data_IF_595191391019
#
_entry.id   IF_595191391019
#
_cell.length_a   1.000
_cell.length_b   1.000
_cell.length_c   1.000
_cell.angle_alpha   90.00
_cell.angle_beta   90.00
_cell.angle_gamma   90.00
#
_symmetry.space_group_name_H-M   'P 1'
#
loop_
_entity.id
_entity.type
_entity.pdbx_description
1 polymer ?
#
# COMPACT_ATOMS: atom_id res chain seq x y z
N UNK A 1 -12.69 -23.49 20.98
CA UNK A 1 -14.11 -23.75 21.83
C UNK A 1 -13.55 -23.61 23.13
N UNK A 2 -12.63 -23.25 24.34
CA UNK A 2 -12.51 -23.19 25.63
C UNK A 2 -13.25 -21.56 25.24
N UNK A 3 -12.33 -20.98 24.91
CA UNK A 3 -12.36 -19.45 24.54
C UNK A 3 -13.35 -18.85 24.60
N UNK A 4 -14.73 -19.29 23.74
CA UNK A 4 -15.41 -18.87 23.28
C UNK A 4 -16.80 -19.20 24.25
N UNK A 5 -16.57 -20.30 24.89
CA UNK A 5 -16.98 -20.87 26.48
C UNK A 5 -17.04 -20.03 27.22
N UNK A 6 -15.45 -19.86 27.37
CA UNK A 6 -15.01 -18.38 28.94
C UNK A 6 -15.86 -17.22 28.33
N UNK A 7 -16.29 -16.66 26.96
CA UNK A 7 -16.38 -15.70 27.16
C UNK A 7 -17.98 -15.87 26.86
N UNK A 8 -18.95 -16.26 27.14
CA UNK A 8 -20.14 -16.76 27.14
C UNK A 8 -20.80 -17.53 26.18
N UNK A 9 -20.19 -18.11 24.71
CA UNK A 9 -20.99 -18.71 23.68
C UNK A 9 -20.63 -20.43 23.94
N UNK A 10 -22.26 -20.28 23.86
CA UNK A 10 -22.24 -21.63 23.95
C UNK A 10 -23.54 -22.15 22.80
N UNK A 11 -23.50 -23.55 22.54
CA UNK A 11 -24.73 -23.92 21.56
C UNK A 11 -25.73 -24.34 21.98
N UNK A 12 -26.69 -23.12 22.56
CA UNK A 12 -27.92 -23.69 24.03
C UNK A 12 -28.86 -24.42 22.80
N UNK A 13 -29.12 -24.51 21.76
CA UNK A 13 -30.74 -25.20 20.60
C UNK A 13 -29.40 -26.22 20.23
N UNK A 14 -28.27 -26.44 20.20
CA UNK A 14 -28.09 -27.52 19.87
C UNK A 14 -27.83 -28.09 17.95
N UNK A 15 -28.05 -26.87 17.35
CA UNK A 15 -27.71 -26.89 16.20
C UNK A 15 -26.01 -26.77 15.31
N UNK A 16 -25.23 -26.60 16.23
CA UNK A 16 -24.18 -26.68 16.42
C UNK A 16 -23.40 -25.14 16.06
N UNK A 17 -24.15 -23.84 16.41
CA UNK A 17 -23.63 -22.86 16.18
C UNK A 17 -23.92 -22.26 17.55
N UNK A 18 -22.99 -21.66 17.86
CA UNK A 18 -22.88 -20.88 19.37
C UNK A 18 -23.95 -19.94 19.29
N UNK A 19 -23.93 -19.67 20.57
CA UNK A 19 -25.37 -18.32 20.91
C UNK A 19 -24.74 -17.59 21.91
N UNK A 20 -24.49 -16.36 22.05
CA UNK A 20 -24.43 -15.65 23.37
C UNK A 20 -25.65 -15.93 24.44
N UNK A 21 -25.13 -15.19 25.37
CA UNK A 21 -26.63 -15.26 26.53
C UNK A 21 -27.73 -14.38 26.50
N UNK A 22 -27.70 -13.67 25.14
CA UNK A 22 -28.88 -13.05 24.61
C UNK A 22 -29.47 -13.85 23.40
N UNK A 23 -28.98 -15.07 23.16
CA UNK A 23 -29.61 -15.84 21.59
C UNK A 23 -28.87 -15.44 20.43
N UNK A 24 -27.99 -14.60 20.60
CA UNK A 24 -27.39 -14.41 19.39
C UNK A 24 -26.34 -14.91 18.77
N UNK A 25 -26.68 -15.80 17.87
CA UNK A 25 -25.81 -15.98 16.66
C UNK A 25 -24.65 -15.90 16.89
N UNK A 26 -23.33 -16.50 16.25
CA UNK A 26 -21.92 -16.60 16.38
C UNK A 26 -21.86 -16.93 14.48
N UNK A 27 -23.12 -15.71 13.84
CA UNK A 27 -22.63 -15.91 12.48
C UNK A 27 -22.84 -14.39 11.46
N UNK A 28 -22.04 -14.89 10.78
CA UNK A 28 -21.11 -13.67 10.08
C UNK A 28 -21.11 -13.89 8.74
N UNK A 29 -21.20 -12.92 7.88
CA UNK A 29 -20.89 -12.58 6.45
C UNK A 29 -19.10 -12.33 6.34
N UNK A 30 -18.93 -13.38 5.40
CA UNK A 30 -17.41 -13.46 4.77
C UNK A 30 -16.93 -13.20 3.50
N UNK A 31 -16.30 -12.03 3.24
CA UNK A 31 -16.30 -11.45 2.17
C UNK A 31 -15.14 -12.17 1.71
N UNK A 32 -14.78 -12.31 0.02
CA UNK A 32 -13.13 -12.47 -0.75
C UNK A 32 -13.54 -11.98 -1.43
N UNK A 33 -12.39 -11.60 -2.62
CA UNK A 33 -12.49 -11.35 -3.63
C UNK A 33 -12.37 -12.48 -4.70
N UNK A 34 -12.95 -12.06 -5.92
CA UNK A 34 -12.91 -12.94 -7.05
C UNK A 34 -12.16 -12.99 -7.72
N UNK A 35 -11.23 -11.87 -7.55
CA UNK A 35 -9.61 -11.53 -8.32
C UNK A 35 -8.86 -12.74 -7.55
N UNK A 36 -8.85 -13.14 -6.58
CA UNK A 36 -7.43 -14.11 -5.88
C UNK A 36 -8.31 -15.51 -5.43
N UNK A 37 -7.75 -16.80 -6.03
CA UNK A 37 -8.32 -18.15 -6.42
C UNK A 37 -7.65 -18.27 -5.09
N UNK A 38 -6.32 -18.38 -4.21
CA UNK A 38 -6.27 -18.69 -3.33
C UNK A 38 -6.96 -18.15 -1.80
N UNK A 39 -7.56 -16.87 -2.25
CA UNK A 39 -8.28 -16.38 -1.13
C UNK A 39 -9.82 -17.39 -0.95
N UNK A 40 -9.65 -17.51 -2.30
CA UNK A 40 -11.73 -18.28 -2.20
C UNK A 40 -11.26 -19.71 -1.32
N UNK A 41 -10.31 -20.19 -2.05
CA UNK A 41 -9.89 -21.57 -1.64
C UNK A 41 -9.83 -21.43 0.32
N UNK A 42 -8.92 -20.68 0.23
CA UNK A 42 -8.63 -20.29 2.13
C UNK A 42 -9.91 -19.34 2.56
N UNK A 43 -11.18 -19.50 2.31
CA UNK A 43 -12.16 -18.79 2.78
C UNK A 43 -13.06 -20.14 2.50
N UNK A 44 -12.85 -21.04 1.85
CA UNK A 44 -13.80 -22.48 1.63
C UNK A 44 -13.11 -23.36 3.05
N UNK A 45 -11.78 -23.33 3.51
CA UNK A 45 -11.28 -24.08 4.58
C UNK A 45 -11.78 -23.33 5.76
N UNK A 46 -11.69 -22.14 5.84
CA UNK A 46 -11.66 -21.61 7.09
C UNK A 46 -13.60 -21.53 7.64
N UNK A 47 -14.20 -21.40 6.37
CA UNK A 47 -15.48 -21.73 7.04
C UNK A 47 -16.24 -22.82 7.55
N UNK A 48 -15.27 -23.76 6.93
CA UNK A 48 -15.47 -24.88 7.55
C UNK A 48 -14.83 -25.05 9.28
N UNK A 49 -13.66 -24.71 9.10
CA UNK A 49 -12.35 -24.85 10.53
C UNK A 49 -13.54 -24.22 11.64
N UNK A 50 -14.01 -22.60 11.44
CA UNK A 50 -14.68 -22.00 12.10
C UNK A 50 -16.39 -22.39 12.22
N UNK A 51 -16.70 -23.34 11.51
CA UNK A 51 -18.16 -23.89 11.69
C UNK A 51 -17.74 -25.39 13.15
N UNK A 52 -16.72 -26.36 12.61
CA UNK A 52 -16.01 -27.05 13.96
C UNK A 52 -15.66 -26.72 15.49
N UNK A 53 -15.94 -25.32 15.47
CA UNK A 53 -15.62 -24.71 16.06
C UNK A 53 -16.99 -24.03 17.34
N UNK A 54 -18.29 -23.96 16.80
CA UNK A 54 -19.40 -23.55 16.65
C UNK A 54 -19.58 -21.86 15.98
N UNK A 55 -18.98 -21.26 14.94
CA UNK A 55 -19.01 -20.08 14.26
C UNK A 55 -19.25 -20.41 13.36
N UNK A 56 -20.22 -20.03 12.47
CA UNK A 56 -20.84 -19.79 11.03
C UNK A 56 -20.31 -18.50 10.25
N UNK A 57 -19.93 -18.93 8.94
CA UNK A 57 -19.43 -17.87 8.21
C UNK A 57 -19.87 -17.83 6.93
N UNK A 58 -20.55 -16.70 6.39
CA UNK A 58 -21.67 -16.95 5.08
C UNK A 58 -20.53 -16.55 3.93
N UNK A 59 -19.63 -17.10 2.98
CA UNK A 59 -18.90 -17.06 2.29
C UNK A 59 -19.97 -16.10 1.23
N UNK A 60 -19.19 -14.80 0.72
CA UNK A 60 -19.60 -13.90 -0.20
C UNK A 60 -18.71 -14.21 -1.25
N UNK A 61 -18.55 -14.12 -2.29
CA UNK A 61 -17.59 -13.47 -3.10
C UNK A 61 -17.70 -12.48 -3.93
N UNK A 62 -17.00 -11.42 -4.10
CA UNK A 62 -17.37 -9.97 -4.34
C UNK A 62 -16.20 -10.15 -5.47
N UNK A 63 -16.69 -8.82 -6.86
CA UNK A 63 -15.86 -7.69 -7.21
C UNK A 63 -15.30 -6.51 -6.77
N UNK A 64 -14.15 -6.00 -7.05
CA UNK A 64 -13.35 -5.51 -6.03
C UNK A 64 -13.68 -3.93 -6.00
N UNK A 65 -14.72 -3.39 -6.93
CA UNK A 65 -15.43 -2.67 -6.59
C UNK A 65 -16.51 -2.71 -5.54
N UNK A 66 -17.09 -3.66 -5.81
CA UNK A 66 -18.22 -4.06 -5.11
C UNK A 66 -17.67 -4.08 -3.53
N UNK A 67 -16.43 -5.13 -3.34
CA UNK A 67 -16.17 -5.02 -2.09
C UNK A 67 -14.79 -3.56 -1.86
N UNK A 68 -14.63 -2.56 -2.33
CA UNK A 68 -14.55 -1.33 -1.91
C UNK A 68 -15.25 -0.40 -1.40
N UNK A 69 -16.40 -0.42 -2.02
CA UNK A 69 -17.38 0.23 -1.78
C UNK A 69 -17.91 0.12 -0.24
N UNK A 70 -18.04 -1.22 -0.05
CA UNK A 70 -18.83 -2.22 1.43
C UNK A 70 -17.37 -1.71 2.46
N UNK A 71 -16.36 -1.61 2.12
CA UNK A 71 -15.44 -1.54 2.90
C UNK A 71 -15.04 -0.03 3.68
N UNK A 72 -14.81 0.69 2.17
CA UNK A 72 -14.45 2.23 2.64
C UNK A 72 -15.25 2.90 2.80
N UNK A 73 -16.54 3.05 1.88
CA UNK A 73 -17.68 4.32 1.70
C UNK A 73 -18.95 3.86 2.89
N UNK A 74 -18.72 2.47 3.11
CA UNK A 74 -20.19 2.30 4.18
C UNK A 74 -19.68 1.32 5.36
N UNK A 75 -18.45 0.98 5.54
CA UNK A 75 -17.69 0.25 6.64
C UNK A 75 -18.98 -0.85 7.11
N UNK A 76 -19.35 -1.09 5.81
CA UNK A 76 -20.23 -2.78 6.15
C UNK A 76 -19.91 -4.10 5.89
N UNK A 77 -19.31 -4.43 6.74
CA UNK A 77 -18.79 -5.96 6.66
C UNK A 77 -18.79 -6.83 8.02
N UNK A 78 -17.96 -7.75 8.17
CA UNK A 78 -18.61 -8.49 9.27
C UNK A 78 -16.82 -9.35 9.23
N UNK A 79 -16.76 -9.74 8.48
CA UNK A 79 -15.22 -10.41 8.27
C UNK A 79 -14.69 -10.65 6.96
N UNK A 80 -13.69 -10.49 6.63
CA UNK A 80 -13.24 -10.60 4.85
C UNK A 80 -11.95 -11.13 4.99
N UNK A 81 -11.59 -11.67 3.76
CA UNK A 81 -10.03 -11.57 3.80
C UNK A 81 -9.48 -10.33 2.76
N UNK A 82 -8.59 -10.00 3.37
CA UNK A 82 -7.78 -8.40 2.37
C UNK A 82 -6.47 -8.93 2.91
N UNK A 83 -5.48 -8.15 1.34
CA UNK A 83 -4.18 -8.05 1.35
C UNK A 83 -4.01 -6.64 0.82
N UNK A 84 -2.83 -6.30 1.30
CA UNK A 84 -1.91 -5.01 0.93
C UNK A 84 -0.33 -5.23 1.14
N UNK A 85 0.48 -4.43 0.55
CA UNK A 85 1.41 -4.38 0.64
C UNK A 85 2.06 -3.19 1.76
N UNK A 86 3.15 -3.20 2.16
CA UNK A 86 4.24 -1.91 3.07
C UNK A 86 5.16 -1.52 2.47
N UNK A 87 5.66 -0.44 2.51
CA UNK A 87 7.04 -0.13 2.43
C UNK A 87 8.24 -0.88 3.78
N UNK A 88 9.85 -0.49 3.70
CA UNK A 88 10.38 -0.44 3.96
C UNK A 88 10.40 0.12 5.93
N UNK A 89 9.77 1.45 5.80
CA UNK A 89 9.23 2.11 6.64
C UNK A 89 7.76 1.94 6.67
N UNK A 90 7.56 1.63 7.93
CA UNK A 90 6.12 1.69 8.21
C UNK A 90 5.25 2.10 8.52
N UNK A 91 5.67 3.62 8.07
CA UNK A 91 4.13 4.65 8.48
C UNK A 91 3.43 4.78 8.13
N UNK A 92 2.95 4.27 6.79
CA UNK A 92 2.07 4.26 5.55
C UNK A 92 0.90 2.58 6.65
N UNK A 93 1.32 2.28 6.50
CA UNK A 93 1.20 0.49 7.37
C UNK A 93 0.67 0.70 8.96
N UNK A 94 1.37 1.82 9.40
CA UNK A 94 0.92 2.33 10.80
C UNK A 94 -0.40 3.01 10.71
N UNK A 95 -0.55 3.91 9.36
CA UNK A 95 -1.65 4.73 9.91
C UNK A 95 -2.88 4.04 9.55
N UNK A 96 -3.04 3.09 8.46
CA UNK A 96 -4.29 2.43 8.47
C UNK A 96 -5.23 2.26 9.80
N UNK A 97 -4.60 1.61 10.71
CA UNK A 97 -5.04 1.67 11.71
C UNK A 97 -5.10 3.17 13.03
N UNK A 98 -5.13 3.99 12.37
CA UNK A 98 -5.46 5.15 13.16
C UNK A 98 -6.88 5.64 13.03
N UNK A 99 -7.89 6.26 14.01
CA UNK A 99 -9.03 6.35 14.10
C UNK A 99 -9.35 7.22 12.96
N UNK A 100 -8.21 8.51 12.10
CA UNK A 100 -8.71 9.46 11.70
C UNK A 100 -8.47 8.36 10.35
N UNK A 101 -8.10 7.67 9.56
CA UNK A 101 -8.31 6.65 8.47
C UNK A 101 -9.25 5.69 8.63
N UNK A 102 -10.82 5.86 9.57
CA UNK A 102 -11.90 5.16 9.41
C UNK A 102 -12.63 5.64 7.80
N UNK A 103 -13.24 5.06 7.18
CA UNK A 103 -13.83 5.39 5.53
C UNK A 103 -12.65 5.97 4.80
N UNK A 104 -11.28 6.17 5.26
CA UNK A 104 -9.97 6.48 4.11
C UNK A 104 -9.41 5.40 3.85
N UNK A 105 -7.91 5.17 4.52
CA UNK A 105 -7.11 4.10 4.69
C UNK A 105 -7.11 2.74 5.38
N UNK A 106 -8.21 2.83 6.37
CA UNK A 106 -8.41 2.29 7.36
C UNK A 106 -9.15 1.15 6.67
N UNK A 107 -9.12 -0.37 6.25
CA UNK A 107 -10.04 -1.59 6.21
C UNK A 107 -10.99 -1.93 7.11
N UNK A 108 -9.61 -2.17 8.38
CA UNK A 108 -10.38 -2.39 9.18
C UNK A 108 -11.51 -1.62 10.49
N UNK A 109 -11.57 -0.86 10.09
CA UNK A 109 -12.20 0.15 10.44
C UNK A 109 -12.33 0.36 12.27
N UNK A 110 -10.88 0.47 12.86
CA UNK A 110 -10.04 -0.12 14.17
C UNK A 110 -10.24 1.69 14.14
N UNK A 111 -10.35 1.75 15.43
CA UNK A 111 -10.12 3.18 16.76
C UNK A 111 -9.44 3.12 17.89
N UNK A 112 -8.44 3.62 18.01
CA UNK A 112 -7.85 3.63 19.35
C UNK A 112 -7.31 4.69 19.68
N UNK A 113 -7.72 5.20 21.34
CA UNK A 113 -6.87 6.56 21.28
C UNK A 113 -5.79 6.87 22.14
N UNK A 114 -5.48 5.21 22.35
CA UNK A 114 -3.86 4.85 22.44
C UNK A 114 -2.93 4.39 21.72
N UNK A 115 -3.44 3.84 20.84
CA UNK A 115 -2.82 3.92 19.06
C UNK A 115 -2.22 4.81 18.69
N UNK A 116 -3.47 5.98 18.74
CA UNK A 116 -3.20 7.39 17.87
C UNK A 116 -2.56 7.91 18.51
N UNK A 117 -2.14 7.94 19.72
CA UNK A 117 -0.88 8.81 20.70
C UNK A 117 -0.08 8.09 20.43
N UNK A 118 0.28 7.08 20.23
CA UNK A 118 1.87 6.10 19.77
C UNK A 118 2.27 6.58 18.16
N UNK A 119 1.23 6.32 17.34
CA UNK A 119 1.41 6.74 15.86
C UNK A 119 2.20 8.28 15.56
N UNK A 120 1.74 9.35 16.68
CA UNK A 120 1.81 10.75 17.09
C UNK A 120 3.54 10.65 17.28
N UNK A 121 3.50 9.83 18.42
CA UNK A 121 4.83 10.02 19.16
C UNK A 121 6.13 9.40 18.28
N UNK A 122 6.02 7.87 17.24
CA UNK A 122 6.71 7.69 16.18
C UNK A 122 6.54 8.75 15.18
N UNK A 123 5.87 9.35 14.57
CA UNK A 123 6.10 10.61 14.18
C UNK A 123 6.72 11.54 14.35
N UNK A 124 7.03 11.88 15.80
CA UNK A 124 7.70 12.98 16.43
C UNK A 124 9.30 12.37 16.62
N UNK A 125 9.59 11.30 16.92
CA UNK A 125 10.70 10.63 17.33
C UNK A 125 11.71 11.16 16.21
N UNK A 126 12.89 11.60 17.18
CA UNK A 126 13.96 11.94 16.10
C UNK A 126 14.92 11.09 16.39
N UNK A 127 15.51 10.57 16.62
CA UNK A 127 16.31 8.94 17.22
C UNK A 127 15.42 7.88 16.19
N UNK A 128 16.48 7.12 15.66
CA UNK A 128 15.74 6.12 14.98
C UNK A 128 15.90 4.98 15.98
N UNK A 129 16.28 4.51 17.26
CA UNK A 129 16.07 3.51 17.82
C UNK A 129 14.92 3.64 18.85
N UNK A 130 15.02 4.45 19.40
CA UNK A 130 13.64 5.45 20.45
C UNK A 130 12.07 5.15 19.48
N UNK A 131 12.43 5.38 18.22
CA UNK A 131 11.06 5.08 17.14
C UNK A 131 10.81 3.91 16.53
N UNK A 132 11.58 2.68 16.94
CA UNK A 132 11.83 1.72 17.13
C UNK A 132 11.19 1.16 17.73
N UNK A 133 11.33 1.38 18.93
CA UNK A 133 10.52 0.77 20.47
C UNK A 133 9.25 1.18 20.51
N UNK A 134 8.72 2.63 19.60
CA UNK A 134 7.74 2.98 20.26
C UNK A 134 6.80 1.94 19.08
N UNK A 135 7.30 1.52 18.13
CA UNK A 135 6.59 1.19 16.37
C UNK A 135 6.28 -0.57 17.29
N UNK A 136 7.15 -1.49 17.78
CA UNK A 136 7.07 -2.57 18.64
C UNK A 136 6.02 -2.52 19.84
N UNK A 137 6.05 -1.37 20.21
CA UNK A 137 4.64 -1.51 21.38
C UNK A 137 3.30 -1.11 20.66
N UNK A 138 3.34 -0.25 19.51
CA UNK A 138 2.00 -0.50 18.48
C UNK A 138 2.04 -1.65 17.85
N UNK A 139 2.41 -2.37 17.27
CA UNK A 139 2.83 -3.93 16.56
C UNK A 139 1.77 -4.48 17.87
N UNK A 140 2.52 -4.48 19.15
CA UNK A 140 2.21 -5.47 20.22
C UNK A 140 0.68 -4.77 20.87
N UNK A 141 0.29 -4.17 21.00
CA UNK A 141 -0.96 -3.23 21.10
C UNK A 141 -1.78 -3.97 20.15
N UNK A 142 -1.67 -3.55 18.44
CA UNK A 142 -2.56 -3.96 17.26
C UNK A 142 -2.60 -6.08 17.89
N UNK A 143 -1.35 -6.51 18.17
CA UNK A 143 -1.73 -7.83 17.98
C UNK A 143 -2.66 -8.21 19.75
N UNK A 144 -2.54 -7.56 20.62
CA UNK A 144 -3.59 -8.05 21.61
C UNK A 144 -5.15 -7.44 21.35
N UNK A 145 -5.09 -6.19 20.15
CA UNK A 145 -6.74 -5.84 20.26
C UNK A 145 -7.22 -6.62 19.20
N UNK A 146 -6.36 -7.79 18.23
CA UNK A 146 -6.79 -8.21 17.17
C UNK A 146 -7.34 -7.61 16.06
N UNK A 147 -7.28 -6.64 15.86
CA UNK A 147 -8.18 -5.81 14.54
C UNK A 147 -7.98 -6.54 13.14
N UNK A 148 -6.99 -7.54 13.11
CA UNK A 148 -6.40 -8.54 12.14
C UNK A 148 -6.14 -10.17 12.60
N UNK A 149 -6.32 -10.79 12.16
CA UNK A 149 -5.19 -12.12 11.90
C UNK A 149 -4.68 -12.26 11.05
N UNK A 150 -3.73 -12.27 11.00
CA UNK A 150 -2.52 -12.30 9.81
C UNK A 150 -2.62 -13.94 9.68
N UNK A 151 -3.02 -14.44 8.13
CA UNK A 151 -2.99 -15.63 7.48
C UNK A 151 -1.67 -16.22 6.93
N UNK A 152 -1.19 -15.26 6.42
CA UNK A 152 0.30 -15.62 5.34
C UNK A 152 0.71 -14.86 5.15
N UNK A 153 2.16 -14.22 4.47
CA UNK A 153 2.70 -13.25 4.05
C UNK A 153 2.69 -13.89 2.43
N UNK A 154 2.32 -13.05 1.06
CA UNK A 154 2.65 -13.26 -0.28
C UNK A 154 3.84 -13.66 -0.63
N UNK A 155 4.08 -14.31 -1.44
CA UNK A 155 5.15 -14.18 -2.26
C UNK A 155 5.15 -13.12 -3.65
N UNK A 156 5.47 -11.64 -3.92
CA UNK A 156 5.49 -11.24 -4.55
C UNK A 156 6.48 -11.21 -5.83
N UNK A 157 6.10 -11.67 -6.55
CA UNK A 157 6.55 -12.19 -7.87
C UNK A 157 6.69 -11.04 -8.49
N UNK A 158 7.88 -10.42 -9.36
CA UNK A 158 8.13 -9.11 -9.66
C UNK A 158 8.51 -9.86 -10.97
N UNK A 159 8.02 -9.27 -12.29
CA UNK A 159 8.36 -9.26 -13.31
C UNK A 159 8.94 -7.71 -14.26
N UNK A 160 10.09 -7.32 -14.65
CA UNK A 160 10.07 -6.14 -15.52
C UNK A 160 11.45 -6.14 -16.62
N UNK A 161 11.23 -5.72 -17.86
CA UNK A 161 11.47 -5.46 -18.63
C UNK A 161 13.46 -4.85 -18.68
N UNK A 162 14.26 -5.41 -17.65
CA UNK A 162 15.65 -5.45 -17.52
C UNK A 162 16.89 -5.19 -18.90
N UNK A 163 16.34 -5.54 -19.88
CA UNK A 163 16.62 -5.48 -21.55
C UNK A 163 16.68 -3.78 -21.85
N UNK A 164 15.46 -3.82 -21.52
CA UNK A 164 14.77 -2.76 -22.58
C UNK A 164 14.77 -1.30 -21.31
N UNK A 165 14.99 -1.74 -19.79
CA UNK A 165 14.96 -0.35 -18.61
C UNK A 165 15.99 -0.95 -17.96
N UNK A 166 16.76 0.60 -17.91
CA UNK A 166 17.93 0.17 -16.60
C UNK A 166 17.88 1.30 -15.53
N UNK A 167 18.42 1.00 -14.09
CA UNK A 167 18.00 2.21 -12.92
C UNK A 167 17.00 1.63 -11.89
N UNK A 168 16.10 0.19 -12.52
CA UNK A 168 16.01 -0.35 -11.53
C UNK A 168 16.51 -0.50 -10.29
N UNK A 169 16.03 0.30 -8.82
CA UNK A 169 16.41 0.04 -7.20
C UNK A 169 15.71 -1.07 -7.07
N UNK A 170 16.31 -1.67 -6.05
CA UNK A 170 15.78 -2.58 -4.98
C UNK A 170 15.50 -2.03 -3.73
N UNK A 171 14.15 -1.55 -3.28
CA UNK A 171 14.26 -1.20 -1.66
C UNK A 171 13.24 -2.19 -0.77
N UNK A 172 14.11 -3.01 0.14
CA UNK A 172 15.71 -2.56 0.80
C UNK A 172 16.92 -3.34 -0.62
N UNK A 173 17.82 -2.58 -0.24
CA UNK A 173 18.65 -2.92 -1.57
C UNK A 173 18.95 -4.25 -1.84
N UNK A 174 19.32 -5.38 -0.32
CA UNK A 174 19.59 -6.52 -0.25
C UNK A 174 18.68 -7.67 -1.26
N UNK A 175 17.60 -6.96 -0.88
CA UNK A 175 16.42 -8.54 -0.77
C UNK A 175 15.27 -7.55 -1.54
N UNK A 176 14.67 -6.43 -1.67
CA UNK A 176 13.89 -5.63 -1.90
C UNK A 176 13.06 -5.99 -2.83
N UNK A 177 12.47 -5.05 -3.60
CA UNK A 177 11.32 -4.86 -4.86
C UNK A 177 11.57 -3.72 -5.62
N UNK A 178 11.91 -3.63 -7.05
CA UNK A 178 11.68 -2.10 -7.69
C UNK A 178 10.44 -1.98 -8.04
N UNK A 179 9.62 -2.70 -8.26
CA UNK A 179 7.90 -2.08 -8.47
C UNK A 179 7.21 -2.41 -7.37
N UNK A 180 5.85 -1.56 -7.13
CA UNK A 180 4.99 -1.75 -6.40
C UNK A 180 5.58 -1.21 -5.10
N UNK A 181 6.19 -0.51 -5.11
CA UNK A 181 6.56 0.08 -3.60
C UNK A 181 5.87 1.58 -3.73
N UNK A 182 5.61 2.44 -2.63
CA UNK A 182 5.24 3.97 -2.54
C UNK A 182 6.70 4.42 -2.59
N UNK A 183 7.68 4.27 -2.57
CA UNK A 183 9.15 4.67 -2.64
C UNK A 183 8.73 4.82 -3.94
N UNK A 184 8.71 6.30 -4.18
CA UNK A 184 9.22 7.47 -5.57
C UNK A 184 10.74 7.07 -5.93
N UNK A 185 11.89 7.05 -5.11
CA UNK A 185 13.21 6.06 -5.66
C UNK A 185 13.34 5.41 -6.68
N UNK A 186 12.43 4.15 -6.76
CA UNK A 186 12.49 3.14 -7.35
C UNK A 186 12.11 3.24 -8.60
N UNK A 187 11.43 4.30 -9.03
CA UNK A 187 10.99 4.48 -10.30
C UNK A 187 11.43 5.85 -10.78
N UNK A 188 11.96 6.69 -10.23
CA UNK A 188 12.49 8.26 -10.31
C UNK A 188 14.04 7.31 -11.38
N UNK A 189 14.92 6.44 -10.99
CA UNK A 189 16.17 6.02 -12.14
C UNK A 189 16.23 5.35 -13.12
N UNK A 190 14.68 4.85 -13.48
CA UNK A 190 14.15 4.19 -14.37
C UNK A 190 14.39 4.48 -15.64
N UNK A 191 15.10 4.53 -16.87
CA UNK A 191 15.58 5.04 -17.80
C UNK A 191 15.55 3.59 -18.76
N UNK A 192 15.33 4.00 -20.48
CA UNK A 192 15.55 3.23 -21.09
C UNK A 192 17.02 2.83 -21.26
N UNK A 193 17.12 1.67 -21.26
CA UNK A 193 18.53 0.52 -21.21
C UNK A 193 19.56 1.60 -22.64
N UNK A 194 20.34 2.19 -22.62
CA UNK A 194 21.13 2.68 -23.95
C UNK A 194 21.52 1.55 -24.31
N UNK A 195 21.25 1.00 -25.38
CA UNK A 195 21.64 -0.52 -26.17
C UNK A 195 22.99 0.09 -25.89
N UNK A 196 23.36 -1.08 -25.96
CA UNK A 196 24.96 -1.37 -25.72
C UNK A 196 25.57 -1.48 -27.30
N UNK A 197 25.87 -0.11 -27.70
CA UNK A 197 26.72 0.07 -29.05
C UNK A 197 27.94 -0.68 -28.72
N UNK A 198 28.06 -1.96 -29.24
CA UNK A 198 28.95 -3.02 -29.74
C UNK A 198 29.67 -1.83 -31.06
N UNK A 199 30.89 -1.43 -30.16
CA UNK A 199 31.22 -0.17 -31.13
C UNK A 199 32.40 -1.08 -32.46
N UNK A 200 31.48 -0.99 -33.61
CA UNK A 200 32.45 -1.31 -34.47
C UNK A 200 32.95 0.03 -35.13
N UNK A 201 33.82 0.03 -35.57
CA UNK A 201 34.86 1.75 -35.39
C UNK A 201 34.28 2.52 -36.63
N UNK A 202 33.75 3.82 -36.02
CA UNK A 202 32.93 5.15 -36.91
C UNK A 202 33.25 6.01 -36.38
N UNK A 203 33.60 6.95 -35.16
CA UNK A 203 33.79 8.05 -34.83
C UNK A 203 33.57 9.08 -35.62
N UNK A 204 32.69 10.20 -35.57
CA UNK A 204 32.43 10.89 -36.26
C UNK A 204 33.45 12.32 -36.34
N UNK A 205 34.12 12.41 -37.04
CA UNK A 205 35.39 13.63 -36.41
C UNK A 205 35.23 14.54 -35.47
N UNK A 206 35.97 15.14 -34.85
CA UNK A 206 35.77 16.07 -33.89
C UNK A 206 35.62 17.81 -34.13
N UNK A 207 34.97 17.89 -35.57
CA UNK A 207 34.45 18.37 -36.06
C UNK A 207 32.71 18.92 -36.02
N UNK A 208 32.00 17.48 -36.09
CA UNK A 208 30.68 17.47 -36.24
C UNK A 208 30.41 17.49 -34.44
N UNK A 209 31.22 17.73 -33.78
CA UNK A 209 30.91 17.69 -32.09
C UNK A 209 30.86 19.37 -32.20
N UNK A 210 32.22 19.65 -32.49
CA UNK A 210 31.78 21.57 -32.55
C UNK A 210 30.88 21.95 -33.05
N UNK A 211 30.51 21.71 -34.13
CA UNK A 211 29.27 22.22 -35.01
C UNK A 211 27.79 21.78 -33.87
N UNK A 212 27.51 20.59 -33.16
CA UNK A 212 26.41 20.53 -32.16
C UNK A 212 26.37 21.37 -31.31
N UNK A 213 27.31 21.87 -30.64
CA UNK A 213 28.04 22.54 -29.50
C UNK A 213 27.31 24.19 -29.90
N UNK A 214 28.15 24.50 -31.00
CA UNK A 214 28.03 26.31 -31.45
C UNK A 214 26.04 25.91 -32.00
N UNK A 215 25.75 25.28 -32.36
CA UNK A 215 24.32 25.51 -32.81
C UNK A 215 23.57 25.63 -32.05
N UNK A 216 23.67 24.99 -30.51
CA UNK A 216 22.98 24.89 -28.95
C UNK A 216 22.86 26.10 -28.85
N UNK A 217 24.26 26.55 -28.84
CA UNK A 217 24.18 28.04 -27.90
C UNK A 217 23.59 28.93 -29.03
N UNK A 218 23.71 28.89 -29.84
CA UNK A 218 23.30 29.96 -31.16
C UNK A 218 21.56 30.30 -30.66
N UNK A 219 21.37 28.72 -30.89
CA UNK A 219 20.05 28.74 -30.62
C UNK A 219 19.15 29.14 -29.09
N UNK A 220 19.77 28.97 -28.33
CA UNK A 220 19.60 29.35 -26.72
C UNK A 220 19.99 30.74 -26.64
N UNK A 221 20.90 31.55 -27.17
CA UNK A 221 20.86 33.04 -27.17
C UNK A 221 20.06 33.72 -28.09
N UNK A 222 19.43 33.20 -29.15
CA UNK A 222 18.23 33.38 -30.15
C UNK A 222 16.93 33.79 -29.32
N UNK A 223 16.49 32.34 -28.21
CA UNK A 223 15.43 32.38 -27.75
C UNK A 223 15.37 33.07 -25.91
N UNK A 224 16.78 33.32 -25.86
CA UNK A 224 17.02 34.58 -24.40
C UNK A 224 16.72 36.18 -24.97
N UNK A 225 17.28 36.27 -26.19
CA UNK A 225 17.26 37.38 -27.17
C UNK A 225 15.79 37.27 -27.32
N UNK A 226 14.82 36.59 -27.90
CA UNK A 226 13.99 37.20 -28.10
C UNK A 226 12.59 37.67 -27.26
N UNK A 227 12.76 36.56 -25.88
CA UNK A 227 12.10 36.61 -24.50
C UNK A 227 12.81 38.03 -23.71
N UNK A 228 14.18 37.96 -23.48
CA UNK A 228 13.99 39.57 -23.12
C UNK A 228 13.67 40.90 -24.00
N UNK A 229 13.46 40.67 -25.53
CA UNK A 229 12.71 41.90 -26.05
C UNK A 229 11.67 41.91 -25.67
N UNK A 230 10.73 40.48 -25.55
CA UNK A 230 9.41 40.79 -25.48
C UNK A 230 8.94 41.62 -23.91
N UNK A 231 9.42 41.23 -23.26
CA UNK A 231 8.89 42.20 -21.75
C UNK A 231 9.40 43.19 -21.48
N UNK A 232 10.25 44.04 -22.84
CA UNK A 232 10.35 45.65 -22.71
C UNK A 232 8.81 46.11 -23.27
N UNK A 233 7.96 45.23 -23.32
CA UNK A 233 6.86 45.95 -24.43
C UNK A 233 5.48 45.84 -23.95
N UNK A 234 5.01 45.58 -22.78
CA UNK A 234 3.70 45.72 -22.25
C UNK A 234 3.16 46.83 -21.74
N UNK A 235 2.09 47.58 -21.90
CA UNK A 235 1.20 48.75 -22.02
C UNK A 235 1.35 49.38 -20.56
N UNK A 236 1.75 50.54 -19.98
CA UNK A 236 1.54 51.39 -19.15
C UNK A 236 0.51 51.62 -18.43
N UNK A 237 0.52 51.27 -17.32
CA UNK A 237 -1.28 51.57 -16.24
C UNK A 237 -1.40 53.08 -16.31
N UNK A 238 -2.35 53.43 -16.48
CA UNK A 238 -3.18 54.85 -16.39
C UNK A 238 -3.92 54.65 -14.77
N UNK A 239 -3.76 55.85 -14.07
CA UNK A 239 -4.48 55.75 -12.35
C UNK A 239 -5.85 55.88 -13.03
N UNK A 240 -6.55 55.23 -12.10
CA UNK A 240 -7.20 55.64 -10.71
C UNK A 240 -8.00 54.38 -9.73
#
# INVERSE_FOLDING_TARGET
KQILEDAGYADSDGDGIRESAEGKKLSFRFDVMSAYQSDITAGKMIVQWLKDVGVELKLNIADEGAFGDRVYDNADMDVYIWSWGGDIDPGFMLSCFTSTQILNWSDCQYGSPVYDEMYREQAAAVDRDDRIEIVHKMQEHLYDQAPYIILWYNLDCEAYQADKWSGWELVPKEDGRPVWTFLRGTYENVKPAVAATTGDGGGLSGGAIAGIIVAAVVVVGAIVFFVLRRSKGGPKAEEL
#
